data_IF_256703054277
#
_entry.id   IF_256703054277
#
_cell.length_a   1.000
_cell.length_b   1.000
_cell.length_c   1.000
_cell.angle_alpha   90.00
_cell.angle_beta   90.00
_cell.angle_gamma   90.00
#
_symmetry.space_group_name_H-M   'P 1'
#
loop_
_entity.id
_entity.type
_entity.pdbx_description
1 polymer ?
#
# COMPACT_ATOMS: atom_id res chain seq x y z
N UNK A 1 2.55 -32.64 -5.26
CA UNK A 1 3.32 -33.43 -4.49
C UNK A 1 3.26 -32.08 -3.15
N UNK A 2 2.81 -33.01 -2.15
CA UNK A 2 2.74 -32.20 -0.71
C UNK A 2 4.09 -32.23 0.17
N UNK A 3 4.76 -32.09 1.51
CA UNK A 3 6.02 -31.93 1.92
C UNK A 3 5.40 -31.53 3.00
N UNK A 4 6.28 -32.39 4.32
CA UNK A 4 6.10 -31.75 5.82
C UNK A 4 7.08 -31.21 6.25
N UNK A 5 6.42 -29.74 6.40
CA UNK A 5 7.45 -28.95 7.25
C UNK A 5 7.45 -28.63 8.72
N UNK A 6 8.90 -29.08 9.38
CA UNK A 6 8.37 -29.09 10.85
C UNK A 6 9.50 -28.22 11.38
N UNK A 7 9.04 -27.14 12.66
CA UNK A 7 10.61 -26.17 12.66
C UNK A 7 9.85 -26.76 14.69
N UNK A 8 11.11 -25.85 15.57
CA UNK A 8 11.09 -25.86 16.39
C UNK A 8 10.42 -24.24 17.06
N UNK A 9 10.03 -23.92 17.95
CA UNK A 9 9.23 -22.56 18.58
C UNK A 9 9.02 -22.60 19.64
N UNK A 10 9.24 -21.70 20.70
CA UNK A 10 8.91 -21.63 21.50
C UNK A 10 7.08 -21.46 21.80
N UNK A 11 7.03 -22.24 22.99
CA UNK A 11 5.88 -23.29 23.29
C UNK A 11 4.73 -22.04 23.77
N UNK A 12 4.94 -20.94 24.19
CA UNK A 12 4.25 -19.51 24.52
C UNK A 12 3.86 -18.89 23.18
N UNK A 13 4.49 -19.03 22.56
CA UNK A 13 4.20 -17.97 21.10
C UNK A 13 3.20 -19.21 19.98
N UNK A 14 3.49 -20.61 20.49
CA UNK A 14 3.02 -21.36 19.46
C UNK A 14 1.20 -21.29 20.20
N UNK A 15 1.56 -21.32 21.48
CA UNK A 15 -0.07 -21.36 21.85
C UNK A 15 -0.89 -20.08 22.32
N UNK A 16 0.02 -18.65 21.83
CA UNK A 16 -0.72 -17.65 21.34
C UNK A 16 -1.26 -17.28 20.36
N UNK A 17 -0.71 -17.71 19.10
CA UNK A 17 -1.02 -18.14 17.75
C UNK A 17 -1.77 -18.72 17.36
N UNK A 18 -1.99 -20.07 17.93
CA UNK A 18 -2.71 -20.83 18.12
C UNK A 18 -4.68 -20.20 18.76
N UNK A 19 -4.46 -19.75 19.83
CA UNK A 19 -5.66 -19.09 20.15
C UNK A 19 -6.23 -17.96 19.00
N UNK A 20 -5.46 -17.31 18.77
CA UNK A 20 -5.52 -16.39 17.78
C UNK A 20 -6.17 -16.82 16.44
N UNK A 21 -5.47 -17.54 15.81
CA UNK A 21 -5.79 -18.16 14.49
C UNK A 21 -7.11 -18.94 14.82
N UNK A 22 -7.77 -19.47 16.07
CA UNK A 22 -9.01 -20.31 16.23
C UNK A 22 -10.08 -19.12 15.95
N UNK A 23 -9.98 -17.69 16.41
CA UNK A 23 -10.95 -16.49 16.45
C UNK A 23 -11.32 -16.47 15.12
N UNK A 24 -10.38 -16.47 14.51
CA UNK A 24 -9.79 -16.50 13.13
C UNK A 24 -10.67 -17.06 12.20
N UNK A 25 -10.58 -18.43 12.53
CA UNK A 25 -10.93 -19.78 11.74
C UNK A 25 -10.32 -20.25 10.73
N UNK A 26 -8.71 -19.59 11.24
CA UNK A 26 -7.71 -19.90 10.42
C UNK A 26 -6.92 -21.20 11.21
N UNK A 27 -6.43 -21.72 10.17
CA UNK A 27 -5.68 -23.03 10.66
C UNK A 27 -4.02 -22.62 10.79
N UNK A 28 -3.30 -23.42 11.46
CA UNK A 28 -1.73 -23.04 11.63
C UNK A 28 -1.23 -23.87 10.10
N UNK A 29 -2.03 -24.56 9.49
CA UNK A 29 -1.16 -25.31 7.90
C UNK A 29 -1.59 -23.92 6.79
N UNK A 30 -2.74 -23.11 7.21
CA UNK A 30 -3.03 -21.99 6.40
C UNK A 30 -2.31 -20.79 6.48
N UNK A 31 -1.46 -20.60 8.05
CA UNK A 31 -0.67 -19.49 8.16
C UNK A 31 0.99 -20.12 7.66
N UNK A 32 1.60 -21.34 7.83
CA UNK A 32 2.63 -21.70 7.35
C UNK A 32 2.79 -21.49 5.42
N UNK A 33 1.60 -21.89 4.84
CA UNK A 33 1.08 -22.21 3.52
C UNK A 33 1.68 -20.53 3.27
N UNK A 34 0.96 -19.73 3.34
CA UNK A 34 0.73 -18.61 3.32
C UNK A 34 1.98 -17.80 3.44
N UNK A 35 2.91 -18.01 4.28
CA UNK A 35 3.74 -17.17 5.00
C UNK A 35 4.98 -17.88 3.46
N UNK A 36 4.86 -19.17 3.15
CA UNK A 36 5.68 -19.55 1.94
C UNK A 36 4.97 -18.66 0.94
N UNK A 37 3.70 -18.81 0.62
CA UNK A 37 3.45 -17.81 -0.51
C UNK A 37 4.33 -16.40 -0.51
N UNK A 38 4.04 -15.72 0.87
CA UNK A 38 4.31 -14.70 0.62
C UNK A 38 6.01 -14.31 0.13
N UNK A 39 6.85 -15.28 0.71
CA UNK A 39 8.07 -15.35 0.67
C UNK A 39 8.43 -15.39 -0.63
N UNK A 40 7.88 -16.36 -1.62
CA UNK A 40 7.97 -16.73 -2.94
C UNK A 40 7.79 -15.52 -3.44
N UNK A 41 6.10 -14.42 -2.93
CA UNK A 41 6.05 -13.33 -4.24
C UNK A 41 7.09 -11.95 -3.82
N UNK A 42 7.22 -11.54 -2.42
CA UNK A 42 8.30 -11.02 -2.06
C UNK A 42 9.42 -10.91 -1.83
N UNK A 43 10.43 -12.06 -2.20
CA UNK A 43 11.41 -12.06 -1.38
C UNK A 43 12.11 -11.77 -0.62
N UNK A 44 10.82 -11.68 0.71
CA UNK A 44 11.68 -10.91 2.04
C UNK A 44 10.78 -11.65 2.94
N UNK A 45 10.81 -11.51 4.24
CA UNK A 45 9.98 -11.85 5.40
C UNK A 45 9.33 -10.48 5.98
N UNK A 46 8.22 -10.76 6.21
CA UNK A 46 7.45 -9.88 7.22
C UNK A 46 7.98 -10.20 8.27
N UNK A 47 9.69 -9.24 8.03
CA UNK A 47 10.39 -8.96 9.38
C UNK A 47 9.32 -7.20 9.79
N UNK A 48 9.92 -7.22 11.05
CA UNK A 48 9.01 -5.94 11.87
C UNK A 48 9.43 -4.71 11.07
N UNK A 49 8.26 -4.08 10.23
CA UNK A 49 8.16 -2.96 9.39
C UNK A 49 8.88 -1.89 10.26
N UNK A 50 10.28 -1.60 9.96
CA UNK A 50 11.22 -0.78 10.37
C UNK A 50 10.27 0.64 10.20
N UNK A 51 10.04 1.34 11.53
CA UNK A 51 8.89 2.33 11.93
C UNK A 51 9.59 3.40 10.78
N UNK A 52 8.47 3.74 9.76
CA UNK A 52 9.08 5.02 8.64
C UNK A 52 9.25 6.70 9.55
N UNK A 53 10.40 6.39 9.86
CA UNK A 53 10.57 7.42 10.29
C UNK A 53 10.46 9.11 9.29
N UNK A 54 9.93 9.97 9.87
CA UNK A 54 9.64 11.60 9.31
C UNK A 54 11.02 11.72 9.11
N UNK A 55 10.99 12.45 7.74
CA UNK A 55 11.99 12.62 7.12
C UNK A 55 12.36 12.65 5.77
N UNK A 56 13.28 13.23 4.73
CA UNK A 56 13.74 13.54 3.61
C UNK A 56 14.45 11.67 3.33
N UNK A 57 13.78 11.55 2.29
CA UNK A 57 14.28 9.91 1.87
C UNK A 57 14.89 10.14 0.47
N UNK A 58 16.07 9.66 0.24
CA UNK A 58 16.94 9.35 -1.41
C UNK A 58 16.34 8.55 -2.01
N UNK A 59 15.73 8.94 -3.17
CA UNK A 59 15.29 7.53 -4.07
C UNK A 59 16.60 7.07 -4.76
N UNK A 60 16.62 5.92 -4.74
CA UNK A 60 17.45 5.30 -5.89
C UNK A 60 16.96 6.01 -7.66
N UNK A 61 18.09 5.93 -8.63
CA UNK A 61 17.73 6.03 -9.95
C UNK A 61 16.95 5.81 -10.16
N UNK A 62 16.77 4.25 -10.24
CA UNK A 62 15.81 3.45 -10.22
C UNK A 62 14.16 3.67 -10.06
N UNK A 63 13.98 4.35 -9.10
CA UNK A 63 12.72 4.61 -8.34
C UNK A 63 12.62 5.90 -8.97
N UNK A 64 13.55 6.99 -8.38
CA UNK A 64 12.83 8.17 -9.28
C UNK A 64 12.41 8.14 -10.74
N UNK A 65 13.30 7.15 -11.55
CA UNK A 65 12.52 7.13 -13.18
C UNK A 65 10.97 7.10 -13.16
N UNK A 66 10.73 5.39 -12.59
CA UNK A 66 9.36 4.99 -11.93
C UNK A 66 8.57 5.92 -11.48
N UNK A 67 9.12 6.94 -10.64
CA UNK A 67 8.28 7.92 -10.45
C UNK A 67 7.84 9.29 -11.06
N UNK A 68 9.16 9.38 -11.95
CA UNK A 68 8.79 10.37 -12.69
C UNK A 68 7.93 10.03 -14.14
N UNK A 69 7.99 8.95 -13.75
CA UNK A 69 6.89 8.12 -15.00
C UNK A 69 5.87 8.20 -14.80
N UNK A 70 5.34 7.67 -13.44
CA UNK A 70 4.37 7.69 -12.87
C UNK A 70 3.34 9.01 -12.83
N UNK A 71 4.11 9.88 -12.69
CA UNK A 71 3.53 11.58 -12.16
C UNK A 71 3.16 11.70 -13.63
N UNK A 72 4.03 11.50 -15.31
CA UNK A 72 3.66 11.89 -16.17
C UNK A 72 2.70 11.19 -16.79
N UNK A 73 2.41 9.95 -16.39
CA UNK A 73 1.05 9.37 -16.68
C UNK A 73 0.04 9.72 -16.13
N UNK A 74 0.10 10.08 -14.79
CA UNK A 74 -1.26 10.05 -14.18
C UNK A 74 -1.33 11.86 -14.01
N UNK A 75 -0.88 12.54 -14.53
CA UNK A 75 -1.04 14.10 -14.32
C UNK A 75 -1.24 14.71 -15.82
N UNK A 76 -2.35 15.37 -15.73
CA UNK A 76 -2.62 16.30 -16.86
C UNK A 76 -1.63 17.35 -17.14
N UNK A 77 -0.71 17.81 -17.96
CA UNK A 77 -0.41 18.95 -18.05
C UNK A 77 -1.26 19.80 -18.79
N UNK A 78 -2.02 21.13 -17.78
CA UNK A 78 -2.64 21.91 -18.23
C UNK A 78 -2.24 23.15 -18.64
N UNK A 79 -2.74 24.18 -19.98
CA UNK A 79 -2.43 25.58 -20.20
C UNK A 79 -2.29 26.41 -18.89
N UNK A 80 -1.35 27.29 -18.73
CA UNK A 80 -1.32 28.00 -17.57
C UNK A 80 -2.89 29.48 -18.27
N UNK A 81 -3.12 29.27 -19.57
CA UNK A 81 -4.11 29.85 -19.92
C UNK A 81 -5.47 29.51 -19.52
N UNK A 82 -5.63 28.10 -19.60
CA UNK A 82 -6.67 27.20 -18.31
C UNK A 82 -7.19 27.88 -17.48
N UNK A 83 -6.44 28.13 -16.55
CA UNK A 83 -6.62 28.90 -15.50
C UNK A 83 -6.78 30.31 -15.19
N UNK A 84 -6.78 30.69 -16.65
CA UNK A 84 -7.15 32.17 -16.83
C UNK A 84 -6.83 33.54 -15.11
N UNK A 85 -5.82 33.08 -14.55
CA UNK A 85 -5.52 33.99 -13.59
C UNK A 85 -6.00 33.23 -12.16
N UNK A 86 -7.36 32.60 -12.40
CA UNK A 86 -7.41 31.60 -10.81
C UNK A 86 -6.86 31.02 -11.17
N UNK A 87 -6.80 30.49 -9.31
CA UNK A 87 -5.92 29.33 -8.79
C UNK A 87 -7.26 28.38 -9.02
N UNK A 88 -6.52 27.09 -9.08
CA UNK A 88 -7.34 25.89 -8.89
C UNK A 88 -8.76 25.54 -7.90
N UNK A 89 -8.08 26.13 -6.32
CA UNK A 89 -9.50 26.30 -5.45
C UNK A 89 -10.55 27.21 -5.80
N UNK A 90 -10.20 28.63 -6.99
CA UNK A 90 -11.36 28.95 -7.15
C UNK A 90 -12.12 28.24 -8.08
N UNK A 91 -11.27 27.93 -9.47
CA UNK A 91 -12.05 27.09 -10.53
C UNK A 91 -12.69 25.74 -9.74
N UNK A 92 -12.24 25.16 -8.64
CA UNK A 92 -12.75 24.23 -8.30
C UNK A 92 -14.28 24.58 -7.65
N UNK A 93 -14.17 25.90 -6.52
CA UNK A 93 -14.80 25.85 -6.47
C UNK A 93 -16.63 26.53 -7.12
N UNK A 94 -16.04 26.86 -8.10
CA UNK A 94 -17.28 27.63 -9.25
C UNK A 94 -17.89 26.72 -9.96
N UNK A 95 -16.77 25.30 -10.60
CA UNK A 95 -17.45 24.42 -11.08
C UNK A 95 -18.19 23.47 -10.06
N UNK A 96 -18.30 23.03 -8.73
CA UNK A 96 -19.12 22.81 -7.48
C UNK A 96 -20.45 23.72 -7.65
N UNK A 97 -20.31 24.95 -7.22
CA UNK A 97 -21.21 25.80 -7.47
C UNK A 97 -22.29 25.52 -8.48
N UNK A 98 -21.54 25.51 -9.63
CA UNK A 98 -22.63 25.61 -11.39
C UNK A 98 -23.20 23.65 -10.91
N UNK A 99 -22.87 22.66 -10.15
CA UNK A 99 -23.24 21.27 -10.39
C UNK A 99 -23.95 21.64 -9.24
N UNK A 100 -24.22 21.97 -8.10
CA UNK A 100 -25.04 22.20 -7.03
C UNK A 100 -26.34 22.55 -7.73
N UNK A 101 -25.73 23.87 -8.39
CA UNK A 101 -27.32 25.19 -9.05
C UNK A 101 -27.99 24.34 -10.18
N UNK A 102 -27.18 23.15 -10.50
CA UNK A 102 -27.81 22.38 -11.52
C UNK A 102 -28.73 20.69 -11.15
N UNK A 103 -28.53 21.13 -9.74
CA UNK A 103 -29.62 19.80 -9.31
C UNK A 103 -30.42 20.61 -8.17
N UNK A 104 -31.14 21.72 -8.25
CA UNK A 104 -32.04 22.28 -7.31
C UNK A 104 -32.87 22.94 -8.49
#
# INVERSE_FOLDING_TARGET
MNATVSARIPVELRDTVYASLGESGLTPTQLIQNAFAYYARNRTLPLEEEPVLPGKRTLSQDRLGSLAQSIRETTLAVDPAFFQGKSDDELLEEALREAYASLA
#
